data_IF_974189321816
#
_entry.id   IF_974189321816
#
_cell.length_a   1.000
_cell.length_b   1.000
_cell.length_c   1.000
_cell.angle_alpha   90.00
_cell.angle_beta   90.00
_cell.angle_gamma   90.00
#
_symmetry.space_group_name_H-M   'P 1'
#
loop_
_entity.id
_entity.type
_entity.pdbx_description
1 polymer ?
#
# COMPACT_ATOMS: atom_id res chain seq x y z
N UNK A 1 25.59 -14.88 -16.48
CA UNK A 1 25.33 -15.41 -17.57
C UNK A 1 24.43 -14.61 -18.34
N UNK A 2 25.06 -13.59 -18.96
CA UNK A 2 24.39 -12.62 -20.32
C UNK A 2 23.75 -12.95 -20.65
N UNK A 3 22.10 -13.47 -20.40
CA UNK A 3 21.51 -13.66 -21.22
C UNK A 3 20.84 -13.01 -22.83
N UNK A 4 21.20 -13.24 -23.69
CA UNK A 4 20.99 -12.63 -25.17
C UNK A 4 19.67 -12.30 -25.65
N UNK A 5 18.57 -13.02 -24.84
CA UNK A 5 17.09 -12.23 -25.10
C UNK A 5 16.61 -11.14 -24.00
N UNK A 6 17.56 -10.75 -23.53
CA UNK A 6 17.46 -9.70 -22.54
C UNK A 6 17.18 -8.44 -22.90
N UNK A 7 17.75 -8.05 -24.46
CA UNK A 7 17.85 -7.07 -25.37
C UNK A 7 16.44 -6.28 -25.95
N UNK A 8 15.34 -6.72 -25.62
CA UNK A 8 14.05 -6.77 -26.09
C UNK A 8 12.88 -6.60 -25.31
N UNK A 9 13.14 -6.14 -24.13
CA UNK A 9 12.08 -5.60 -23.12
C UNK A 9 12.07 -4.45 -23.28
N UNK A 10 10.58 -3.56 -22.69
CA UNK A 10 10.43 -2.07 -23.19
C UNK A 10 9.78 -2.29 -24.28
N UNK A 11 9.61 -2.61 -25.12
CA UNK A 11 9.24 -2.28 -26.88
C UNK A 11 7.70 -2.06 -26.29
N UNK A 12 6.80 -3.20 -26.21
CA UNK A 12 5.64 -2.88 -25.76
C UNK A 12 5.27 -1.67 -24.70
N UNK A 13 5.76 -1.41 -23.96
CA UNK A 13 5.61 -0.80 -23.00
C UNK A 13 5.79 0.96 -23.55
N UNK A 14 6.76 0.97 -24.46
CA UNK A 14 7.10 2.31 -25.17
C UNK A 14 6.04 3.39 -25.65
N UNK A 15 5.31 1.66 -26.21
CA UNK A 15 4.26 1.92 -27.59
C UNK A 15 2.57 2.27 -26.51
N UNK A 16 2.45 1.72 -24.91
CA UNK A 16 1.27 2.35 -24.45
C UNK A 16 2.17 3.70 -23.97
N UNK A 17 3.25 4.15 -23.73
CA UNK A 17 3.69 5.32 -22.71
C UNK A 17 4.15 6.62 -23.81
N UNK A 18 3.38 6.31 -25.29
CA UNK A 18 3.91 7.51 -26.43
C UNK A 18 3.00 8.54 -26.33
N UNK A 19 1.92 8.31 -25.11
CA UNK A 19 1.02 9.46 -25.19
C UNK A 19 1.49 10.35 -23.83
N UNK A 20 2.04 9.77 -23.12
CA UNK A 20 2.75 10.56 -21.65
C UNK A 20 3.31 11.93 -21.77
N UNK A 21 3.60 13.03 -21.02
CA UNK A 21 3.64 14.23 -20.88
C UNK A 21 5.79 13.92 -20.58
N UNK A 22 6.22 14.27 -21.31
CA UNK A 22 8.00 13.98 -21.10
C UNK A 22 8.40 14.24 -19.85
N UNK A 23 8.15 15.02 -19.13
CA UNK A 23 8.28 15.11 -17.77
C UNK A 23 8.18 13.56 -16.73
N UNK A 24 6.85 13.20 -17.09
CA UNK A 24 6.46 11.98 -16.41
C UNK A 24 6.99 10.76 -17.06
N UNK A 25 7.19 10.64 -18.13
CA UNK A 25 7.32 9.04 -18.77
C UNK A 25 8.62 8.48 -18.33
N UNK A 26 9.67 9.11 -17.33
CA UNK A 26 10.64 8.25 -17.18
C UNK A 26 10.05 7.20 -16.11
N UNK A 27 9.63 7.64 -15.43
CA UNK A 27 9.00 6.91 -14.28
C UNK A 27 8.42 5.67 -14.51
N UNK A 28 7.41 6.25 -15.36
CA UNK A 28 5.90 5.49 -15.99
C UNK A 28 6.87 4.63 -17.11
N UNK A 29 8.03 4.91 -17.68
CA UNK A 29 8.59 3.87 -18.35
C UNK A 29 9.58 2.99 -17.86
N UNK A 30 10.11 3.27 -16.62
CA UNK A 30 11.09 2.83 -15.66
C UNK A 30 10.18 1.47 -15.02
N UNK A 31 8.85 2.13 -15.09
CA UNK A 31 7.47 1.15 -14.43
C UNK A 31 7.07 -0.27 -15.16
N UNK A 32 6.73 0.55 -16.54
CA UNK A 32 6.32 -0.15 -17.63
C UNK A 32 7.10 -1.91 -17.80
N UNK A 33 8.54 -1.12 -18.16
CA UNK A 33 9.40 -1.80 -18.56
C UNK A 33 9.84 -3.16 -17.79
N UNK A 34 9.76 -2.71 -16.32
CA UNK A 34 9.58 -3.72 -15.25
C UNK A 34 8.47 -4.93 -14.94
N UNK A 35 7.57 -4.04 -15.52
CA UNK A 35 6.12 -4.94 -15.95
C UNK A 35 6.85 -5.76 -17.01
N UNK A 36 7.07 -5.77 -18.16
CA UNK A 36 7.30 -6.58 -19.66
C UNK A 36 8.31 -7.45 -19.36
N UNK A 37 9.50 -6.76 -18.72
CA UNK A 37 10.52 -7.72 -18.73
C UNK A 37 10.30 -8.83 -17.43
N UNK A 38 9.60 -8.47 -15.94
CA UNK A 38 8.93 -9.55 -15.32
C UNK A 38 7.99 -10.30 -16.17
N UNK A 39 7.11 -10.19 -16.81
CA UNK A 39 6.32 -11.17 -17.20
C UNK A 39 7.10 -11.95 -18.59
N UNK A 40 7.95 -11.01 -19.27
CA UNK A 40 8.54 -11.81 -20.24
C UNK A 40 9.54 -13.07 -19.31
N UNK A 41 10.23 -12.88 -18.33
CA UNK A 41 11.06 -13.91 -17.23
C UNK A 41 10.02 -15.12 -16.92
N UNK A 42 8.59 -14.60 -16.45
CA UNK A 42 7.57 -15.48 -16.08
C UNK A 42 7.78 -16.70 -17.21
N UNK A 43 7.84 -16.63 -18.49
CA UNK A 43 7.55 -17.51 -19.63
C UNK A 43 8.21 -18.65 -19.30
N UNK A 44 9.56 -18.82 -18.92
CA UNK A 44 10.86 -19.71 -18.75
C UNK A 44 10.01 -20.52 -17.52
N UNK A 45 9.27 -20.56 -16.78
CA UNK A 45 8.81 -21.08 -15.44
C UNK A 45 7.31 -21.54 -15.10
N UNK A 46 7.15 -23.23 -14.40
CA UNK A 46 5.83 -23.52 -14.84
C UNK A 46 5.58 -23.73 -13.05
N UNK A 47 4.38 -24.20 -12.74
CA UNK A 47 4.06 -24.55 -11.56
C UNK A 47 4.13 -23.73 -10.14
N UNK A 48 4.66 -24.28 -9.17
CA UNK A 48 4.59 -23.19 -8.06
C UNK A 48 5.80 -22.08 -8.16
N UNK A 49 6.40 -22.26 -8.78
CA UNK A 49 7.91 -20.91 -9.29
C UNK A 49 6.76 -20.03 -9.77
N UNK A 50 6.13 -20.46 -10.91
CA UNK A 50 5.10 -19.59 -11.76
C UNK A 50 4.50 -19.14 -10.59
N UNK A 51 3.25 -19.60 -9.81
CA UNK A 51 2.64 -18.76 -9.25
C UNK A 51 3.56 -18.09 -8.46
N UNK A 52 4.52 -18.42 -7.52
CA UNK A 52 4.99 -17.47 -6.41
C UNK A 52 5.55 -16.01 -7.31
N UNK A 53 6.04 -15.90 -8.52
CA UNK A 53 7.16 -15.47 -8.94
C UNK A 53 5.58 -14.34 -9.60
N UNK A 54 4.34 -14.64 -10.46
CA UNK A 54 3.46 -13.85 -10.30
C UNK A 54 2.66 -13.36 -9.24
N UNK A 55 2.90 -13.75 -8.21
CA UNK A 55 2.26 -13.40 -7.01
C UNK A 55 3.29 -12.04 -6.25
N UNK A 56 4.69 -12.35 -6.79
CA UNK A 56 5.61 -11.39 -6.45
C UNK A 56 5.43 -10.01 -7.88
N UNK A 57 5.65 -10.28 -8.75
CA UNK A 57 4.83 -9.18 -9.58
C UNK A 57 3.74 -8.41 -9.56
N UNK A 58 3.17 -8.93 -9.23
CA UNK A 58 1.78 -8.53 -8.86
C UNK A 58 1.24 -7.21 -7.65
N UNK A 59 2.25 -8.25 -6.75
CA UNK A 59 2.13 -7.68 -5.82
C UNK A 59 3.44 -6.19 -5.64
N UNK A 60 3.93 -6.25 -6.14
CA UNK A 60 5.49 -5.05 -6.53
C UNK A 60 4.70 -3.88 -7.27
N UNK A 61 4.16 -4.42 -8.09
CA UNK A 61 3.16 -3.42 -9.28
C UNK A 61 2.08 -2.98 -8.28
N UNK A 62 1.32 -3.42 -7.41
CA UNK A 62 0.64 -3.13 -6.40
C UNK A 62 1.05 -1.97 -5.59
N UNK A 63 2.53 -2.06 -5.20
CA UNK A 63 3.06 -0.92 -3.92
C UNK A 63 3.92 0.07 -5.02
N UNK A 64 4.00 -0.34 -6.21
CA UNK A 64 4.36 0.53 -7.23
C UNK A 64 3.17 1.76 -6.94
N UNK A 65 2.03 1.58 -7.46
CA UNK A 65 0.31 2.12 -7.59
C UNK A 65 0.26 2.67 -6.49
N UNK A 66 0.63 2.35 -5.18
CA UNK A 66 0.17 3.12 -4.07
C UNK A 66 1.23 4.04 -3.91
N UNK A 67 2.69 3.94 -3.97
CA UNK A 67 3.74 4.61 -3.50
C UNK A 67 3.56 5.76 -4.76
N UNK A 68 3.00 5.86 -6.44
CA UNK A 68 3.05 6.78 -6.99
C UNK A 68 1.57 7.38 -7.82
N UNK A 69 0.52 6.92 -7.43
CA UNK A 69 -0.98 7.42 -6.88
C UNK A 69 -1.00 8.12 -5.76
N UNK A 70 -0.56 7.92 -4.60
CA UNK A 70 -0.83 7.81 -3.37
C UNK A 70 0.04 8.86 -2.47
N UNK A 71 1.68 8.64 -2.97
CA UNK A 71 2.58 9.44 -2.27
C UNK A 71 3.18 10.68 -2.92
N UNK A 72 4.18 10.71 -3.17
CA UNK A 72 5.07 11.74 -3.39
C UNK A 72 5.38 12.50 -5.04
N UNK A 73 5.03 11.33 -6.02
CA UNK A 73 5.31 12.04 -7.06
C UNK A 73 3.62 11.98 -7.75
N UNK A 74 3.53 12.94 -8.91
CA UNK A 74 1.98 13.45 -9.59
C UNK A 74 2.46 11.96 -10.57
N UNK A 75 1.69 10.63 -10.85
CA UNK A 75 1.49 10.04 -11.35
C UNK A 75 -0.17 10.22 -11.45
N UNK A 76 -0.70 10.71 -12.03
CA UNK A 76 -2.56 10.64 -12.31
C UNK A 76 -2.93 8.90 -12.70
N UNK A 77 -4.19 8.74 -11.97
CA UNK A 77 -5.03 7.31 -12.13
C UNK A 77 -5.10 7.19 -13.84
N UNK A 78 -4.98 8.02 -14.69
CA UNK A 78 -5.72 8.08 -15.80
C UNK A 78 -3.68 7.89 -16.58
N UNK A 79 -2.79 8.21 -16.02
CA UNK A 79 -1.70 7.73 -16.54
C UNK A 79 -1.37 6.52 -16.50
N UNK A 80 -1.41 6.26 -15.14
CA UNK A 80 -1.32 4.89 -14.37
C UNK A 80 -2.15 3.75 -15.57
N UNK A 81 -3.39 4.06 -15.34
CA UNK A 81 -4.27 2.90 -16.41
C UNK A 81 -3.43 2.67 -17.70
N UNK A 82 -2.05 2.88 -18.30
CA UNK A 82 -1.33 2.79 -19.04
C UNK A 82 -0.96 1.35 -19.15
N UNK A 83 -0.01 1.55 -17.50
CA UNK A 83 0.36 -0.05 -17.01
C UNK A 83 -0.60 -0.84 -16.75
N UNK A 84 -1.93 -0.42 -16.25
CA UNK A 84 -2.69 -1.65 -16.07
C UNK A 84 -3.16 -2.03 -17.41
N UNK A 85 -3.38 -1.13 -18.39
CA UNK A 85 -3.47 -2.03 -19.80
C UNK A 85 -2.05 -2.71 -20.14
N UNK A 86 -0.90 -2.46 -19.99
CA UNK A 86 0.62 -2.98 -20.78
C UNK A 86 0.37 -4.15 -19.84
N UNK A 87 0.22 -4.57 -18.33
CA UNK A 87 0.05 -5.45 -17.59
C UNK A 87 -1.19 -6.72 -17.93
N UNK A 88 -2.67 -6.12 -18.15
CA UNK A 88 -3.88 -6.65 -18.74
C UNK A 88 -3.13 -7.31 -20.41
N UNK A 89 -2.08 -6.99 -21.44
CA UNK A 89 -2.15 -7.15 -22.19
C UNK A 89 -1.01 -8.61 -22.25
N UNK A 90 -0.25 -8.25 -21.52
CA UNK A 90 0.72 -9.09 -21.15
C UNK A 90 0.17 -10.83 -20.44
N UNK A 91 -0.46 -10.57 -19.47
CA UNK A 91 -1.10 -11.70 -19.11
C UNK A 91 -1.93 -12.13 -20.10
N UNK A 92 -2.65 -11.60 -20.46
CA UNK A 92 -3.90 -12.18 -21.61
C UNK A 92 -2.76 -12.70 -22.95
N UNK A 93 -1.47 -11.91 -23.03
CA UNK A 93 -1.06 -12.78 -24.28
C UNK A 93 -0.28 -14.17 -23.36
N UNK A 94 0.00 -14.11 -22.42
CA UNK A 94 1.50 -15.35 -21.76
C UNK A 94 0.37 -16.49 -21.02
N UNK A 95 -0.76 -16.85 -21.20
CA UNK A 95 -1.68 -17.84 -20.28
C UNK A 95 -3.31 -17.88 -20.60
N UNK A 96 -3.52 -19.16 -21.51
CA UNK A 96 -4.95 -19.60 -21.70
C UNK A 96 -4.92 -20.03 -20.02
N UNK A 97 -4.28 -20.15 -19.53
CA UNK A 97 -4.66 -20.71 -18.06
C UNK A 97 -4.77 -19.90 -16.98
N UNK A 98 -4.58 -18.32 -16.78
CA UNK A 98 -5.16 -16.98 -15.95
C UNK A 98 -4.35 -17.43 -14.75
N UNK A 99 -3.20 -17.97 -14.70
CA UNK A 99 -2.51 -18.55 -13.31
C UNK A 99 -1.56 -17.27 -12.81
N UNK A 100 -1.24 -15.96 -13.74
CA UNK A 100 -1.25 -14.90 -13.22
C UNK A 100 -2.15 -13.78 -12.79
N UNK A 101 -3.32 -14.22 -13.26
CA UNK A 101 -4.25 -13.26 -12.66
C UNK A 101 -4.34 -12.68 -11.48
N UNK A 102 -4.15 -10.82 -11.44
CA UNK A 102 -3.86 -10.09 -10.25
C UNK A 102 -5.33 -9.79 -9.89
N UNK A 103 -5.78 -10.02 -8.16
CA UNK A 103 -6.85 -9.41 -7.63
C UNK A 103 -6.49 -8.52 -7.22
N UNK A 104 -7.04 -7.65 -7.53
CA UNK A 104 -6.20 -5.96 -7.11
C UNK A 104 -7.09 -5.97 -5.28
N UNK A 105 -6.43 -5.94 -4.51
CA UNK A 105 -6.62 -5.59 -3.03
C UNK A 105 -5.83 -4.07 -2.65
N UNK A 106 -6.73 -3.55 -2.37
CA UNK A 106 -6.68 -2.23 -1.63
C UNK A 106 -5.73 -2.15 -0.02
N UNK A 107 -4.21 -1.75 -0.29
CA UNK A 107 -3.91 -2.04 0.79
C UNK A 107 -2.85 -0.45 1.08
N UNK A 108 -2.65 -0.05 2.48
CA UNK A 108 -1.45 0.32 2.70
C UNK A 108 0.00 0.11 2.05
N UNK A 109 1.12 1.38 1.58
CA UNK A 109 2.24 0.48 1.50
C UNK A 109 3.00 0.11 2.32
N UNK A 110 2.83 0.04 3.68
CA UNK A 110 3.40 -0.44 4.56
C UNK A 110 2.96 -2.05 4.36
N UNK A 111 1.86 -2.50 4.29
CA UNK A 111 1.32 -3.44 4.39
C UNK A 111 1.79 -3.93 2.85
N UNK A 112 2.32 -3.67 1.76
CA UNK A 112 2.70 -4.23 0.89
C UNK A 112 3.92 -4.41 1.45
N UNK A 113 4.87 -3.75 1.85
CA UNK A 113 6.11 -4.01 1.64
C UNK A 113 6.64 -5.02 2.97
N UNK A 114 6.05 -5.24 3.90
CA UNK A 114 6.09 -5.94 5.03
C UNK A 114 5.62 -7.27 4.07
N UNK A 115 4.49 -7.50 3.69
CA UNK A 115 4.38 -8.87 2.68
C UNK A 115 5.35 -9.06 1.46
N UNK A 116 5.80 -8.35 0.71
CA UNK A 116 6.28 -8.13 -0.42
C UNK A 116 7.85 -8.65 0.35
N UNK A 117 8.57 -8.43 1.73
CA UNK A 117 9.60 -8.56 2.13
C UNK A 117 9.37 -10.09 2.82
N UNK A 118 8.50 -10.59 3.10
CA UNK A 118 7.67 -12.54 3.85
C UNK A 118 8.06 -13.09 2.36
N UNK A 119 7.38 -12.64 1.25
CA UNK A 119 7.16 -13.53 -0.01
C UNK A 119 8.99 -13.56 -0.71
N UNK A 120 9.28 -12.32 -0.68
CA UNK A 120 11.42 -12.52 -1.36
C UNK A 120 12.02 -13.62 -0.05
N UNK A 121 12.12 -13.45 0.94
CA UNK A 121 12.23 -14.77 2.10
C UNK A 121 11.83 -16.03 1.28
N UNK A 122 10.57 -16.49 1.40
CA UNK A 122 10.11 -17.48 1.38
C UNK A 122 10.54 -18.19 -0.74
N UNK A 123 10.15 -17.15 -1.35
CA UNK A 123 10.79 -17.54 -2.95
C UNK A 123 12.44 -18.17 -2.76
N UNK A 124 12.91 -17.38 -2.22
CA UNK A 124 14.63 -17.51 -2.22
C UNK A 124 14.74 -18.64 -1.43
N UNK A 125 14.52 -18.89 0.05
CA UNK A 125 14.21 -19.89 0.62
C UNK A 125 13.83 -21.31 -0.02
N UNK A 126 12.81 -21.29 -1.18
CA UNK A 126 12.06 -22.68 -1.39
C UNK A 126 13.35 -22.78 -2.36
N UNK A 127 13.97 -22.35 -3.41
CA UNK A 127 15.18 -22.00 -4.42
C UNK A 127 16.48 -22.58 -3.52
N UNK A 128 17.05 -21.85 -2.44
CA UNK A 128 17.88 -22.89 -1.43
C UNK A 128 17.72 -24.42 -1.21
N UNK A 129 16.40 -24.74 -0.84
CA UNK A 129 15.71 -25.83 -0.39
C UNK A 129 16.16 -26.83 -1.59
N UNK A 130 15.65 -26.39 -2.78
CA UNK A 130 15.91 -27.01 -3.98
C UNK A 130 17.16 -27.61 -4.42
N UNK A 131 18.18 -26.59 -4.32
CA UNK A 131 19.38 -26.67 -4.29
C UNK A 131 20.16 -28.13 -3.74
N UNK A 132 19.73 -28.23 -2.72
CA UNK A 132 20.30 -29.33 -1.90
C UNK A 132 19.40 -30.44 -1.80
N UNK A 133 18.27 -30.47 -1.65
CA UNK A 133 17.10 -31.36 -1.95
C UNK A 133 17.56 -31.77 -3.96
N UNK A 134 18.11 -31.36 -4.60
CA UNK A 134 18.33 -32.13 -6.18
C UNK A 134 18.56 -33.45 -5.84
N UNK A 135 18.16 -34.51 -6.81
CA UNK A 135 18.94 -35.22 -6.75
C UNK A 135 20.27 -35.77 -7.36
N UNK A 136 20.63 -34.19 -7.86
CA UNK A 136 22.14 -34.60 -8.80
C UNK A 136 22.91 -33.02 -7.27
N UNK A 137 23.75 -33.93 -7.68
CA UNK A 137 25.10 -32.92 -6.84
C UNK A 137 25.87 -33.83 -5.91
N UNK A 138 27.23 -33.64 -5.93
CA UNK A 138 28.08 -34.14 -4.88
C UNK A 138 27.45 -33.86 -3.30
N UNK A 139 27.71 -34.51 -2.27
CA UNK A 139 27.30 -34.81 -1.08
C UNK A 139 28.32 -33.41 -0.77
N UNK A 140 29.32 -33.13 -0.52
CA UNK A 140 29.62 -31.66 -0.36
C UNK A 140 29.15 -30.80 -0.83
N UNK A 141 28.45 -30.11 -2.05
CA UNK A 141 28.16 -29.70 -2.60
C UNK A 141 27.03 -29.54 -2.03
N UNK A 142 25.92 -30.34 -1.40
CA UNK A 142 24.68 -30.41 -0.94
C UNK A 142 24.64 -29.84 0.36
N UNK A 143 26.15 -30.38 1.13
CA UNK A 143 26.01 -29.70 3.01
C UNK A 143 26.03 -28.15 2.71
N UNK A 144 27.34 -27.77 1.83
CA UNK A 144 27.36 -26.40 1.30
C UNK A 144 26.09 -25.37 1.08
N UNK A 145 25.22 -25.93 0.55
CA UNK A 145 23.86 -25.25 0.10
C UNK A 145 23.16 -25.04 1.65
N UNK A 146 23.00 -26.50 2.55
CA UNK A 146 22.58 -26.40 3.45
C UNK A 146 22.80 -25.64 4.26
N UNK A 147 23.87 -25.34 4.85
CA UNK A 147 24.38 -24.62 5.52
C UNK A 147 24.28 -23.17 5.05
N UNK A 148 24.25 -22.68 3.94
CA UNK A 148 24.20 -21.47 3.25
C UNK A 148 22.59 -21.32 3.41
N UNK A 149 22.09 -22.39 3.12
CA UNK A 149 20.47 -22.21 3.77
C UNK A 149 19.91 -21.62 4.92
N UNK A 150 20.56 -22.55 5.84
CA UNK A 150 20.43 -22.35 7.84
C UNK A 150 20.74 -20.60 7.54
N UNK A 151 22.21 -20.08 7.42
CA UNK A 151 22.17 -18.83 7.22
C UNK A 151 21.50 -17.67 6.57
N UNK A 152 21.03 -18.31 5.61
CA UNK A 152 19.93 -17.51 4.77
C UNK A 152 18.49 -17.47 5.46
N UNK A 153 18.05 -18.61 6.19
CA UNK A 153 17.04 -18.46 6.85
C UNK A 153 17.30 -17.85 8.23
N UNK A 154 18.61 -18.04 9.11
CA UNK A 154 18.53 -17.22 10.54
C UNK A 154 18.30 -15.73 10.38
N UNK A 155 19.43 -15.38 9.28
CA UNK A 155 19.37 -13.93 8.34
C UNK A 155 18.25 -12.87 8.56
N UNK A 156 17.38 -13.96 7.86
CA UNK A 156 15.86 -13.29 8.18
C UNK A 156 14.89 -13.56 8.97
N UNK A 157 15.04 -14.42 9.99
CA UNK A 157 14.39 -14.34 10.91
C UNK A 157 14.48 -13.63 12.03
N UNK A 158 15.72 -12.90 11.71
CA UNK A 158 16.05 -11.69 12.64
C UNK A 158 15.55 -10.60 11.79
N UNK A 159 15.15 -10.03 10.58
CA UNK A 159 15.31 -9.16 9.86
C UNK A 159 13.62 -8.82 10.13
N UNK A 160 13.05 -10.15 9.84
CA UNK A 160 11.30 -10.36 9.54
C UNK A 160 10.56 -9.96 10.74
N UNK A 161 11.18 -10.73 12.00
CA UNK A 161 10.88 -10.73 13.24
C UNK A 161 10.97 -9.80 13.90
N UNK A 162 12.12 -8.74 14.58
CA UNK A 162 12.77 -8.14 15.02
C UNK A 162 11.70 -7.09 14.83
N UNK A 163 11.13 -6.41 16.10
CA UNK A 163 10.13 -5.33 16.33
C UNK A 163 8.99 -5.34 16.29
N UNK A 164 8.17 -7.18 16.15
CA UNK A 164 7.17 -7.50 16.17
C UNK A 164 7.49 -7.99 17.88
N UNK A 165 5.96 -7.23 18.50
CA UNK A 165 6.06 -8.03 20.26
C UNK A 165 4.99 -8.91 19.50
N UNK A 166 4.00 -9.13 18.97
CA UNK A 166 3.30 -10.55 18.65
C UNK A 166 2.24 -9.78 17.53
N UNK A 167 1.66 -11.16 17.20
CA UNK A 167 0.60 -11.02 16.09
C UNK A 167 -0.57 -11.44 16.23
N UNK A 168 -1.25 -10.66 16.14
CA UNK A 168 -2.93 -11.11 16.29
C UNK A 168 -3.53 -11.84 14.92
N UNK A 169 -3.83 -12.66 15.39
CA UNK A 169 -4.53 -13.77 14.21
C UNK A 169 -5.95 -13.27 14.06
N UNK A 170 -6.24 -12.21 14.74
CA UNK A 170 -7.88 -11.99 14.08
C UNK A 170 -7.81 -10.68 13.05
N UNK A 171 -7.13 -9.88 13.07
CA UNK A 171 -6.24 -8.47 12.62
C UNK A 171 -6.04 -9.15 10.77
N UNK A 172 -6.99 -8.80 10.15
CA UNK A 172 -6.74 -8.75 8.22
C UNK A 172 -5.77 -8.39 8.26
N UNK A 173 -5.49 -6.82 8.65
CA UNK A 173 -3.92 -6.30 8.48
C UNK A 173 -2.73 -7.41 8.57
N UNK A 174 -2.90 -8.06 9.52
CA UNK A 174 -1.62 -9.00 10.25
C UNK A 174 -1.65 -10.24 9.33
N UNK A 175 -2.88 -10.69 8.81
CA UNK A 175 -3.45 -11.62 8.18
C UNK A 175 -2.85 -11.32 6.75
N UNK A 176 -3.01 -10.20 5.90
CA UNK A 176 -2.42 -9.95 4.64
C UNK A 176 -1.07 -9.67 4.78
N UNK A 177 -0.38 -8.78 5.81
CA UNK A 177 0.97 -8.70 5.62
C UNK A 177 1.76 -10.08 5.95
N UNK A 178 1.45 -11.25 6.79
CA UNK A 178 2.02 -12.41 7.47
C UNK A 178 2.06 -13.87 6.75
N UNK A 179 0.69 -13.68 6.13
CA UNK A 179 0.37 -15.12 5.49
C UNK A 179 0.46 -14.95 4.23
N UNK A 180 1.38 -16.06 3.45
CA UNK A 180 1.36 -16.03 1.88
C UNK A 180 0.80 -17.79 1.19
N UNK A 181 1.12 -18.24 2.63
CA UNK A 181 1.13 -19.73 2.34
C UNK A 181 1.15 -20.64 3.54
N UNK A 182 0.39 -22.03 3.85
CA UNK A 182 0.76 -22.39 4.66
C UNK A 182 2.27 -23.04 5.54
N UNK A 183 2.91 -22.84 4.27
CA UNK A 183 4.73 -22.90 4.73
C UNK A 183 5.44 -21.95 4.91
N UNK A 184 4.88 -20.39 4.43
CA UNK A 184 5.59 -19.33 4.56
C UNK A 184 4.36 -18.18 5.17
N UNK A 185 4.51 -18.20 6.36
CA UNK A 185 3.72 -17.44 7.56
C UNK A 185 4.21 -17.30 8.92
N UNK A 186 3.95 -16.02 9.54
CA UNK A 186 4.02 -15.60 10.72
C UNK A 186 3.92 -16.53 11.88
N UNK A 187 2.37 -16.41 11.39
CA UNK A 187 1.94 -17.61 12.45
C UNK A 187 2.39 -19.18 12.65
N UNK A 188 3.41 -19.67 12.04
CA UNK A 188 4.11 -20.41 12.47
C UNK A 188 5.71 -20.39 11.81
N UNK A 189 6.02 -19.69 12.86
CA UNK A 189 7.68 -19.23 12.70
C UNK A 189 8.65 -20.26 12.71
N UNK A 190 8.40 -21.77 13.55
CA UNK A 190 9.49 -22.69 13.38
C UNK A 190 9.55 -23.41 11.71
N UNK A 191 8.05 -23.10 11.16
CA UNK A 191 7.97 -24.21 9.74
C UNK A 191 8.39 -23.39 8.54
N UNK A 192 8.19 -21.77 9.12
CA UNK A 192 8.80 -20.73 7.92
C UNK A 192 10.05 -20.54 7.81
N UNK A 193 10.90 -20.28 9.20
CA UNK A 193 12.47 -20.40 9.51
C UNK A 193 12.63 -21.55 9.68
N UNK A 194 12.79 -22.68 9.02
CA UNK A 194 13.43 -24.13 9.30
C UNK A 194 15.35 -23.65 9.30
N UNK A 195 15.92 -25.13 9.78
CA UNK A 195 17.31 -25.14 9.64
C UNK A 195 17.75 -26.20 9.18
N UNK A 196 18.45 -26.49 8.53
CA UNK A 196 19.26 -27.85 7.79
C UNK A 196 20.39 -27.84 8.56
N UNK A 197 20.35 -29.68 9.20
CA UNK A 197 21.35 -29.93 9.48
C UNK A 197 22.83 -30.16 9.11
N UNK A 198 23.42 -30.26 10.04
CA UNK A 198 25.19 -29.57 9.73
C UNK A 198 25.65 -30.86 9.14
N UNK A 199 25.07 -32.40 9.32
CA UNK A 199 25.95 -33.48 8.79
C UNK A 199 24.73 -34.03 7.26
N UNK A 200 23.85 -33.91 8.10
CA UNK A 200 22.26 -34.39 7.01
C UNK A 200 21.54 -33.40 6.50
N UNK A 201 21.85 -33.77 5.26
CA UNK A 201 20.95 -32.14 4.21
C UNK A 201 19.48 -32.36 4.06
N UNK A 202 19.11 -32.47 5.69
CA UNK A 202 17.58 -32.68 5.66
C UNK A 202 17.21 -31.35 6.55
N UNK A 203 15.82 -30.96 6.34
CA UNK A 203 15.61 -30.24 6.87
C UNK A 203 14.22 -30.13 8.19
N UNK A 204 15.12 -29.31 9.09
CA UNK A 204 14.14 -29.38 11.00
C UNK A 204 13.44 -28.31 10.87
N UNK A 205 12.24 -28.40 10.99
CA UNK A 205 10.89 -27.55 10.82
C UNK A 205 10.83 -27.39 12.89
N UNK A 206 11.12 -27.90 13.53
CA UNK A 206 10.74 -27.61 15.31
C UNK A 206 12.23 -26.96 15.66
N UNK A 207 12.48 -25.80 15.27
CA UNK A 207 13.76 -25.33 15.94
C UNK A 207 13.26 -24.92 17.34
N UNK A 208 13.27 -25.30 18.22
CA UNK A 208 12.50 -24.69 19.45
C UNK A 208 13.39 -23.37 20.00
N UNK A 209 14.17 -22.59 19.34
CA UNK A 209 14.95 -20.88 19.15
C UNK A 209 14.42 -20.62 18.48
N UNK A 210 12.90 -20.49 18.08
CA UNK A 210 11.95 -19.73 16.86
C UNK A 210 10.71 -19.85 17.34
N UNK A 211 10.23 -19.59 18.77
CA UNK A 211 9.07 -19.86 19.28
C UNK A 211 8.09 -19.27 18.59
N UNK A 212 6.73 -19.63 18.18
CA UNK A 212 6.17 -18.32 17.74
C UNK A 212 5.32 -17.63 18.76
N UNK A 213 5.52 -16.28 18.08
CA UNK A 213 5.02 -14.49 18.73
C UNK A 213 3.30 -14.20 18.92
N UNK A 214 2.75 -15.39 18.89
CA UNK A 214 1.21 -15.17 18.34
C UNK A 214 0.87 -14.25 19.87
N UNK A 215 -0.17 -13.43 19.89
CA UNK A 215 -0.64 -12.51 20.92
C UNK A 215 -1.47 -12.99 22.19
N UNK A 216 -1.20 -13.05 22.69
CA UNK A 216 -2.12 -14.02 24.12
C UNK A 216 -3.57 -13.59 24.09
N UNK A 217 -4.56 -13.81 23.74
CA UNK A 217 -6.05 -13.24 23.95
C UNK A 217 -6.38 -13.27 25.13
N UNK A 218 -6.03 -11.85 25.89
CA UNK A 218 -6.92 -11.41 26.66
C UNK A 218 -8.13 -11.98 26.90
N UNK A 219 -9.38 -12.18 27.27
CA UNK A 219 -10.68 -12.38 27.27
C UNK A 219 -10.95 -10.95 26.65
N UNK A 220 -11.94 -10.63 25.73
CA UNK A 220 -12.26 -9.65 25.32
C UNK A 220 -13.28 -8.86 26.97
N UNK A 221 -12.66 -7.73 27.63
CA UNK A 221 -13.59 -7.04 28.46
C UNK A 221 -14.82 -6.12 27.72
N UNK A 222 -15.22 -7.08 27.13
CA UNK A 222 -16.70 -6.86 26.63
C UNK A 222 -16.89 -5.16 27.03
N UNK A 223 -16.73 -4.14 26.56
CA UNK A 223 -16.88 -3.15 26.62
C UNK A 223 -18.41 -3.35 26.57
N UNK A 224 -19.36 -2.71 27.52
CA UNK A 224 -21.06 -3.30 27.12
C UNK A 224 -21.45 -2.12 26.16
N UNK A 225 -22.13 -2.96 24.95
CA UNK A 225 -22.47 -2.65 23.95
C UNK A 225 -23.07 -0.74 24.35
N UNK A 226 -24.08 -0.63 25.50
CA UNK A 226 -23.88 0.05 26.29
C UNK A 226 -23.11 1.85 26.13
N UNK A 227 -21.84 1.30 26.40
CA UNK A 227 -20.74 2.38 26.05
C UNK A 227 -20.27 3.01 24.40
N UNK A 228 -20.58 1.73 23.97
CA UNK A 228 -20.48 2.25 22.20
C UNK A 228 -21.63 3.07 21.84
N UNK A 229 -22.92 2.26 22.41
CA UNK A 229 -23.98 3.19 22.16
C UNK A 229 -23.87 4.69 22.56
N UNK A 230 -23.56 5.12 23.91
CA UNK A 230 -23.21 6.33 24.84
C UNK A 230 -22.14 6.99 23.87
N UNK A 231 -20.90 6.54 23.53
CA UNK A 231 -19.93 7.12 22.42
C UNK A 231 -20.40 7.93 21.38
N UNK A 232 -21.21 6.47 20.86
CA UNK A 232 -21.76 7.57 19.16
C UNK A 232 -22.61 8.77 19.52
N UNK A 233 -23.76 8.22 20.52
CA UNK A 233 -24.57 9.29 20.60
C UNK A 233 -24.09 10.78 21.36
N UNK A 234 -23.15 10.76 21.72
CA UNK A 234 -21.95 11.69 22.47
C UNK A 234 -21.13 12.40 21.09
N UNK A 235 -20.50 11.49 20.00
CA UNK A 235 -19.86 12.06 18.77
C UNK A 235 -21.46 12.55 17.77
N UNK A 236 -22.22 12.50 17.67
CA UNK A 236 -23.86 12.88 17.10
C UNK A 236 -23.63 14.34 17.60
N UNK A 237 -23.90 14.31 18.79
CA UNK A 237 -24.48 15.60 19.30
C UNK A 237 -23.30 17.21 19.70
N UNK A 238 -22.50 16.11 19.24
CA UNK A 238 -21.19 17.45 19.53
C UNK A 238 -21.14 17.67 17.90
N UNK A 239 -21.03 16.79 17.06
CA UNK A 239 -21.48 17.53 15.63
C UNK A 239 -23.00 18.13 15.75
N UNK A 240 -23.81 17.51 16.25
CA UNK A 240 -24.88 19.11 15.95
C UNK A 240 -24.72 20.11 16.45
N UNK A 241 -23.97 19.85 17.65
CA UNK A 241 -23.81 21.47 18.39
C UNK A 241 -23.01 22.61 16.94
N UNK A 242 -21.59 21.46 17.12
CA UNK A 242 -20.92 22.39 16.13
C UNK A 242 -21.00 22.96 14.77
N UNK A 243 -22.72 22.20 13.81
CA UNK A 243 -23.05 22.93 13.17
C UNK A 243 -23.93 23.63 13.70
N UNK A 244 -24.84 23.89 14.68
CA UNK A 244 -25.24 24.99 15.38
C UNK A 244 -24.70 26.09 15.49
N UNK A 245 -23.42 26.03 16.17
CA UNK A 245 -22.80 26.87 16.59
C UNK A 245 -21.93 27.71 15.72
N UNK A 246 -21.77 26.74 14.26
CA UNK A 246 -21.15 27.75 12.68
C UNK A 246 -22.28 28.32 12.60
N UNK A 247 -23.44 27.97 12.37
CA UNK A 247 -24.84 28.49 11.66
C UNK A 247 -25.44 30.36 12.48
N UNK A 248 -25.00 30.05 13.94
CA UNK A 248 -25.14 31.04 14.84
C UNK A 248 -24.66 32.26 14.66
N UNK A 249 -23.00 31.92 14.24
CA UNK A 249 -21.91 32.86 13.96
C UNK A 249 -22.08 33.20 12.56
N UNK A 250 -22.67 33.23 11.81
CA UNK A 250 -22.93 33.51 10.69
C UNK A 250 -24.15 34.27 10.57
N UNK A 251 -25.38 33.74 11.58
CA UNK A 251 -26.43 34.44 11.74
C UNK A 251 -26.25 36.18 12.31
N UNK A 252 -25.18 36.15 13.43
CA UNK A 252 -24.41 37.47 14.01
C UNK A 252 -23.91 37.48 13.13
N UNK A 253 -22.76 37.47 12.34
CA UNK A 253 -21.91 38.28 11.17
C UNK A 253 -22.94 39.06 10.12
N UNK A 254 -23.91 38.50 9.97
CA UNK A 254 -24.82 38.59 8.66
C UNK A 254 -25.90 40.23 9.33
N UNK A 255 -26.63 40.26 11.03
CA UNK A 255 -26.81 40.90 11.95
C UNK A 255 -25.83 42.32 11.82
N UNK A 256 -25.03 42.26 11.77
CA UNK A 256 -23.46 42.95 12.12
C UNK A 256 -23.51 43.88 10.90
N UNK A 257 -23.67 43.25 9.89
CA UNK A 257 -23.82 44.22 8.41
C UNK A 257 -24.78 44.43 8.45
N UNK A 258 -26.07 44.04 8.37
CA UNK A 258 -27.26 44.95 8.39
C UNK A 258 -27.14 46.05 9.31
N UNK A 259 -26.68 46.21 10.65
CA UNK A 259 -27.01 47.27 11.08
C UNK A 259 -26.03 48.50 10.69
N UNK A 260 -24.37 47.52 10.20
CA UNK A 260 -23.47 48.58 9.55
C UNK A 260 -24.10 49.39 8.58
N UNK A 261 -25.11 48.53 7.60
CA UNK A 261 -25.83 49.29 6.40
C UNK A 261 -27.02 50.34 6.93
N UNK A 262 -27.65 49.81 8.01
CA UNK A 262 -28.51 50.76 8.12
C UNK A 262 -27.68 52.32 9.33
N UNK A 263 -26.57 52.04 9.78
CA UNK A 263 -26.20 52.89 9.69
C UNK A 263 -25.02 54.19 8.90
N UNK A 264 -24.99 53.73 8.01
CA UNK A 264 -24.06 54.03 7.19
C UNK A 264 -25.33 55.16 6.20
N UNK A 265 -26.71 54.90 5.66
CA UNK A 265 -27.54 55.57 5.68
C UNK A 265 -28.12 56.29 6.50
N UNK A 266 -28.28 56.08 7.80
CA UNK A 266 -28.58 56.93 8.57
C UNK A 266 -27.85 58.61 8.29
N UNK A 267 -26.13 58.15 8.86
CA UNK A 267 -25.15 58.89 8.33
C UNK A 267 -25.36 59.89 6.64
N UNK A 268 -25.48 58.92 5.51
CA UNK A 268 -25.97 59.82 4.64
C UNK A 268 -27.15 60.88 4.86
N UNK A 269 -28.21 60.01 5.12
CA UNK A 269 -29.28 61.22 5.08
C UNK A 269 -29.23 62.47 6.04
N UNK A 270 -28.63 62.25 6.95
CA UNK A 270 -28.18 63.71 8.02
C UNK A 270 -27.03 64.66 7.35
N UNK A 271 -26.11 63.64 6.52
CA UNK A 271 -25.61 64.51 5.50
C UNK A 271 -25.91 65.42 4.40
N UNK A 272 -27.19 64.49 3.82
CA UNK A 272 -28.25 65.57 2.74
C UNK A 272 -28.93 66.53 3.66
N UNK A 273 -29.49 66.74 4.66
CA UNK A 273 -30.34 67.64 5.35
C UNK A 273 -29.42 68.49 6.05
N UNK A 274 -28.09 68.13 5.80
CA UNK A 274 -27.03 69.17 6.40
C UNK A 274 -26.65 70.08 5.24
N UNK A 275 -27.12 69.39 4.08
CA UNK A 275 -26.35 70.48 2.87
C UNK A 275 -27.66 70.57 2.35
N UNK A 276 -29.18 69.93 2.54
CA UNK A 276 -30.32 71.56 2.10
C UNK A 276 -30.23 72.70 3.08
N UNK A 277 -29.87 72.12 4.43
CA UNK A 277 -29.78 73.51 5.32
C UNK A 277 -28.17 74.58 4.76
N UNK A 278 -27.47 73.69 4.38
CA UNK A 278 -26.70 74.67 4.07
C UNK A 278 -26.89 75.63 2.46
N UNK A 279 -27.66 75.10 1.64
CA UNK A 279 -28.12 75.55 0.27
C UNK A 279 -29.17 76.72 0.75
N UNK A 280 -29.86 76.04 1.57
CA UNK A 280 -31.14 77.63 1.81
C UNK A 280 -30.65 78.77 2.49
N UNK A 281 -29.46 78.28 3.51
CA UNK A 281 -28.63 79.38 4.19
C UNK A 281 -27.66 80.24 3.52
N UNK A 282 -27.40 80.08 2.12
CA UNK A 282 -26.68 80.37 1.29
C UNK A 282 -27.43 80.96 -0.08
N UNK A 283 -28.53 81.21 0.20
CA UNK A 283 -29.89 81.45 -0.94
C UNK A 283 -29.78 81.44 -2.10
N UNK A 284 -29.19 79.90 -3.14
CA UNK A 284 -29.16 79.34 -4.24
C UNK A 284 -30.73 79.28 -4.40
N UNK A 285 -31.96 80.45 -4.37
CA UNK A 285 -32.74 79.28 -5.18
C UNK A 285 -32.64 79.06 -7.01
N UNK A 286 -32.85 77.89 -7.06
CA UNK A 286 -33.04 77.38 -8.68
C UNK A 286 -34.46 77.16 -8.59
#
# INVERSE_FOLDING_TARGET
MKDINHNHCCEQSERYLNSVDHTKKGELKNIGCSVECGYHYLTVFNDKRLTDLCMYLNLWLDEQKSTHINGIFVITEAEWNLIEKLWNDLNHKQHSNRKCERQPEKKNIFEYSKRKELMTYCINRDYFKSLFQSTTGSLDYKLRKCNGFSDYTSKYYDKLIKGIDCIDRKSDSMRYKYHISDDCTLYDIPKTFPICEAHTPTIVYDDNSKANIICKTTPEKVLPIIFLKQLIITVNIQKYLMVRLNFLTELMILLNLVNLIINYHLHCLQLIIGLQNLSTMLGCQH
#
